data_IF_561506723517
#
_entry.id   IF_561506723517
#
_cell.length_a   1.000
_cell.length_b   1.000
_cell.length_c   1.000
_cell.angle_alpha   90.00
_cell.angle_beta   90.00
_cell.angle_gamma   90.00
#
_symmetry.space_group_name_H-M   'P 1'
#
loop_
_entity.id
_entity.type
_entity.pdbx_description
1 polymer ?
#
# COMPACT_ATOMS: atom_id res chain seq x y z
N UNK A 1 -1.57 18.48 -37.30
CA UNK A 1 -1.03 18.19 -36.45
C UNK A 1 -1.49 16.67 -35.92
N UNK A 2 -2.18 15.74 -36.05
CA UNK A 2 -2.36 14.94 -35.42
C UNK A 2 -1.00 13.62 -34.85
N UNK A 3 -1.01 14.32 -33.39
CA UNK A 3 0.43 13.03 -32.92
C UNK A 3 -0.61 11.39 -32.77
N UNK A 4 -0.18 10.54 -33.22
CA UNK A 4 -0.61 9.38 -32.30
C UNK A 4 -0.46 9.38 -31.03
N UNK A 5 -1.86 9.15 -30.05
CA UNK A 5 -1.76 9.28 -29.11
C UNK A 5 -1.55 8.09 -28.26
N UNK A 6 -0.76 7.30 -28.37
CA UNK A 6 0.00 6.08 -27.76
C UNK A 6 0.86 5.76 -26.91
N UNK A 7 0.59 5.70 -25.43
CA UNK A 7 1.84 5.75 -24.75
C UNK A 7 0.81 4.79 -23.69
N UNK A 8 2.05 3.27 -23.43
CA UNK A 8 1.53 2.08 -22.47
C UNK A 8 3.06 2.02 -21.64
N UNK A 9 2.79 1.43 -20.56
CA UNK A 9 3.63 1.55 -19.42
C UNK A 9 3.48 -0.10 -19.52
N UNK A 10 5.12 -0.83 -20.06
CA UNK A 10 5.04 -2.45 -20.10
C UNK A 10 5.63 -2.68 -18.85
N UNK A 11 5.33 -3.48 -18.01
CA UNK A 11 6.22 -4.58 -17.05
C UNK A 11 6.32 -5.74 -17.82
N UNK A 12 7.39 -6.06 -17.53
CA UNK A 12 8.03 -7.38 -18.36
C UNK A 12 8.66 -8.26 -17.16
N UNK A 13 8.37 -9.63 -16.82
CA UNK A 13 9.05 -10.26 -15.37
C UNK A 13 9.44 -12.00 -15.73
N UNK A 14 10.07 -11.81 -16.63
CA UNK A 14 10.61 -13.44 -17.04
C UNK A 14 12.08 -13.53 -16.65
N UNK A 15 12.50 -14.00 -15.29
CA UNK A 15 13.49 -14.58 -14.99
C UNK A 15 14.87 -13.78 -14.70
N UNK A 16 14.56 -12.71 -14.72
CA UNK A 16 16.05 -11.54 -14.39
C UNK A 16 16.13 -10.75 -15.58
N UNK A 17 16.82 -9.47 -15.65
CA UNK A 17 15.83 -8.03 -14.74
C UNK A 17 14.96 -7.62 -15.25
N UNK A 18 14.08 -7.16 -14.10
CA UNK A 18 12.91 -6.49 -14.21
C UNK A 18 13.17 -4.61 -14.37
N UNK A 19 12.16 -5.09 -15.82
CA UNK A 19 12.10 -3.38 -16.84
C UNK A 19 10.93 -2.77 -16.73
N UNK A 20 10.50 -1.46 -16.28
CA UNK A 20 9.47 -0.44 -16.41
C UNK A 20 9.69 -0.03 -17.67
N UNK A 21 9.27 -0.17 -18.63
CA UNK A 21 9.29 0.18 -20.14
C UNK A 21 8.33 1.31 -20.54
N UNK A 22 8.41 2.41 -20.96
CA UNK A 22 7.18 3.34 -21.46
C UNK A 22 7.73 3.67 -22.82
N UNK A 23 6.32 3.07 -23.59
CA UNK A 23 6.27 3.21 -25.11
C UNK A 23 5.13 4.36 -25.43
N UNK A 24 6.28 5.09 -26.12
CA UNK A 24 5.31 6.68 -26.70
C UNK A 24 5.31 6.49 -28.46
N UNK A 25 3.91 6.30 -29.02
CA UNK A 25 3.74 6.48 -30.03
C UNK A 25 3.73 7.88 -31.00
N UNK A 26 4.27 8.67 -31.97
CA UNK A 26 4.41 9.82 -32.62
C UNK A 26 3.96 8.99 -33.97
N UNK A 27 2.80 9.84 -34.24
CA UNK A 27 2.66 9.20 -35.58
C UNK A 27 2.34 10.81 -36.26
N UNK A 28 2.61 10.99 -37.52
CA UNK A 28 2.04 12.71 -38.19
C UNK A 28 1.65 12.08 -39.43
N UNK A 29 0.37 12.89 -39.40
CA UNK A 29 -0.45 12.82 -40.60
C UNK A 29 -0.90 14.10 -41.26
N UNK A 30 -0.13 14.53 -42.11
CA UNK A 30 -0.62 15.64 -43.22
C UNK A 30 0.53 16.51 -43.68
N UNK A 31 0.74 16.55 -44.92
CA UNK A 31 2.03 17.28 -45.71
C UNK A 31 1.58 18.79 -45.68
N UNK A 32 2.75 19.46 -45.64
CA UNK A 32 2.82 20.64 -45.01
C UNK A 32 2.86 21.69 -43.81
N UNK A 33 3.68 21.25 -43.48
CA UNK A 33 4.43 22.72 -42.49
C UNK A 33 6.06 23.04 -42.57
N UNK A 34 6.87 23.87 -42.54
CA UNK A 34 8.31 24.04 -42.72
C UNK A 34 8.73 23.80 -41.45
N UNK A 35 9.75 23.05 -41.26
CA UNK A 35 11.03 23.20 -40.45
C UNK A 35 10.58 22.80 -38.99
N UNK A 36 9.95 22.00 -38.47
CA UNK A 36 10.18 21.34 -37.25
C UNK A 36 10.69 19.87 -37.25
N UNK A 37 12.41 19.83 -37.45
CA UNK A 37 13.02 18.80 -37.21
C UNK A 37 12.97 17.98 -36.16
N UNK A 38 12.48 18.63 -35.04
CA UNK A 38 12.04 17.82 -33.46
C UNK A 38 11.32 18.25 -32.96
N UNK A 39 11.01 16.89 -31.75
CA UNK A 39 9.73 17.35 -30.98
C UNK A 39 10.19 17.21 -29.40
N UNK A 40 9.87 17.99 -28.50
CA UNK A 40 10.19 18.65 -26.90
C UNK A 40 9.14 17.51 -26.55
N UNK A 41 9.70 17.10 -25.31
CA UNK A 41 8.52 16.05 -24.86
C UNK A 41 8.99 15.99 -23.08
N UNK A 42 8.06 15.97 -22.46
CA UNK A 42 8.63 16.17 -20.88
C UNK A 42 7.47 14.85 -20.09
N UNK A 43 8.06 14.02 -19.90
CA UNK A 43 8.02 12.45 -18.96
C UNK A 43 7.73 12.82 -17.63
N UNK A 44 6.72 13.05 -16.90
CA UNK A 44 6.89 12.97 -15.10
C UNK A 44 6.07 11.66 -14.93
N UNK A 45 6.60 10.30 -14.35
CA UNK A 45 5.97 9.33 -13.71
C UNK A 45 6.23 9.71 -12.35
N UNK A 46 5.53 8.92 -11.35
CA UNK A 46 5.42 8.73 -9.96
C UNK A 46 5.48 7.31 -9.85
N UNK A 47 6.27 6.89 -8.85
CA UNK A 47 6.50 5.86 -8.51
C UNK A 47 6.40 5.36 -7.00
N UNK A 48 5.51 4.35 -6.54
CA UNK A 48 5.08 4.17 -5.25
C UNK A 48 6.91 3.77 -4.21
N UNK A 49 7.21 3.76 -3.33
CA UNK A 49 7.72 3.67 -2.99
C UNK A 49 7.99 2.11 -2.54
N UNK A 50 7.52 1.30 -2.93
CA UNK A 50 7.73 -0.49 -2.76
C UNK A 50 8.13 -0.75 -3.81
N UNK A 51 7.94 0.56 -4.83
CA UNK A 51 9.32 0.05 -6.43
C UNK A 51 10.55 0.89 -6.51
N UNK A 52 11.75 0.12 -6.15
CA UNK A 52 12.97 0.70 -6.15
C UNK A 52 13.61 0.83 -7.25
N UNK A 53 13.71 1.88 -8.06
CA UNK A 53 14.07 2.11 -9.52
C UNK A 53 15.43 2.38 -9.68
N UNK A 54 16.55 2.04 -10.29
CA UNK A 54 17.65 1.95 -10.39
C UNK A 54 17.86 3.04 -11.52
N UNK A 55 17.88 4.23 -11.14
CA UNK A 55 18.27 5.22 -12.26
C UNK A 55 19.30 5.26 -13.17
N UNK A 56 20.52 4.57 -12.42
CA UNK A 56 21.59 4.25 -13.07
C UNK A 56 21.25 3.73 -14.49
N UNK A 57 20.49 2.80 -14.86
CA UNK A 57 20.17 1.45 -15.24
C UNK A 57 19.18 2.43 -16.36
N UNK A 58 18.72 3.35 -16.75
CA UNK A 58 17.89 4.01 -17.45
C UNK A 58 18.32 4.11 -19.50
N UNK A 59 17.68 3.38 -19.92
CA UNK A 59 18.09 3.28 -21.26
C UNK A 59 16.68 3.85 -22.31
N UNK A 60 17.12 4.67 -23.21
CA UNK A 60 16.00 4.72 -23.99
C UNK A 60 16.49 3.65 -25.78
N UNK A 61 15.01 3.71 -26.44
CA UNK A 61 15.15 3.04 -27.42
C UNK A 61 14.39 4.22 -28.20
N UNK A 62 14.56 4.06 -29.59
CA UNK A 62 13.89 4.61 -30.96
C UNK A 62 13.92 3.81 -31.97
N UNK A 63 12.59 3.57 -32.25
CA UNK A 63 12.31 2.70 -33.53
C UNK A 63 13.17 1.21 -33.16
N UNK A 64 12.85 0.65 -31.55
CA UNK A 64 13.46 -0.45 -31.30
C UNK A 64 15.10 -0.51 -31.69
N UNK A 65 15.78 0.56 -31.82
CA UNK A 65 16.98 0.76 -31.91
C UNK A 65 17.20 1.89 -30.59
N UNK A 66 18.54 0.73 -29.75
CA UNK A 66 19.24 1.45 -28.57
C UNK A 66 19.96 2.55 -28.93
N UNK A 67 19.79 3.60 -28.64
CA UNK A 67 20.82 5.05 -29.11
C UNK A 67 21.34 5.61 -27.25
N UNK A 68 22.18 6.41 -27.89
CA UNK A 68 23.18 6.94 -26.32
C UNK A 68 22.09 7.76 -25.46
N UNK A 69 22.12 7.39 -24.85
CA UNK A 69 21.11 8.24 -23.13
C UNK A 69 21.16 9.86 -23.74
N UNK A 70 22.09 10.32 -23.51
CA UNK A 70 22.31 12.23 -23.71
C UNK A 70 22.21 12.61 -24.84
N UNK A 71 22.22 11.64 -26.09
CA UNK A 71 22.16 12.15 -27.31
C UNK A 71 20.16 12.98 -27.51
N UNK A 72 19.39 11.89 -26.78
CA UNK A 72 18.05 12.50 -26.35
C UNK A 72 17.49 12.83 -25.64
N UNK A 73 18.16 12.88 -24.22
CA UNK A 73 17.79 13.50 -22.79
C UNK A 73 18.65 14.69 -22.72
N UNK A 74 17.66 15.53 -22.18
CA UNK A 74 18.14 16.78 -22.26
C UNK A 74 18.36 17.04 -20.74
N UNK A 75 17.12 16.37 -20.25
CA UNK A 75 17.01 16.62 -18.52
C UNK A 75 16.60 15.29 -17.74
N UNK A 76 17.61 15.27 -16.21
CA UNK A 76 16.68 13.91 -15.59
C UNK A 76 16.25 14.54 -14.39
N UNK A 77 15.85 13.98 -14.23
CA UNK A 77 15.15 14.75 -12.55
C UNK A 77 15.00 13.21 -11.67
N UNK A 78 15.38 12.98 -10.60
CA UNK A 78 15.28 11.95 -10.26
C UNK A 78 15.13 11.80 -8.75
N UNK A 79 13.85 12.14 -8.05
CA UNK A 79 13.86 12.00 -6.60
C UNK A 79 13.36 10.66 -6.53
N UNK A 80 14.60 9.89 -5.38
CA UNK A 80 14.20 8.71 -4.98
C UNK A 80 13.23 8.74 -3.80
N UNK A 81 12.33 7.32 -3.85
CA UNK A 81 11.58 7.01 -2.78
C UNK A 81 11.77 6.98 -1.23
N UNK A 82 11.13 7.67 -0.31
CA UNK A 82 11.41 6.84 1.04
C UNK A 82 10.42 6.21 1.10
N UNK A 83 10.94 5.17 1.95
CA UNK A 83 10.41 3.98 2.47
C UNK A 83 8.69 4.57 3.16
N UNK A 84 7.67 3.93 2.66
CA UNK A 84 6.25 4.93 3.71
C UNK A 84 5.78 6.04 3.54
N UNK A 85 6.83 6.68 3.32
CA UNK A 85 6.89 8.17 3.16
C UNK A 85 6.47 8.88 1.90
N UNK A 86 7.60 8.63 0.78
CA UNK A 86 6.79 9.38 -0.67
C UNK A 86 7.57 8.72 -1.60
N UNK A 87 6.45 8.95 -2.28
CA UNK A 87 6.62 7.70 -3.81
C UNK A 87 8.44 8.57 -4.61
N UNK A 88 8.85 8.07 -5.69
CA UNK A 88 9.84 8.30 -6.30
C UNK A 88 8.89 9.46 -7.03
N UNK A 89 9.63 10.15 -7.77
CA UNK A 89 9.60 11.01 -8.80
C UNK A 89 10.36 10.81 -10.16
N UNK A 90 10.34 10.65 -11.03
CA UNK A 90 11.11 10.15 -12.46
C UNK A 90 10.75 11.34 -13.13
N UNK A 91 11.60 12.68 -13.73
CA UNK A 91 11.53 13.76 -14.70
C UNK A 91 12.08 13.05 -15.90
N UNK A 92 11.82 12.75 -16.80
CA UNK A 92 12.81 13.23 -18.02
C UNK A 92 12.15 13.98 -19.06
N UNK A 93 13.42 15.07 -19.54
CA UNK A 93 12.67 15.97 -20.77
C UNK A 93 13.54 15.39 -22.11
N UNK A 94 13.18 14.94 -23.17
CA UNK A 94 13.64 14.75 -24.14
C UNK A 94 13.39 15.56 -25.69
N UNK A 95 14.30 15.14 -26.24
CA UNK A 95 13.94 15.95 -27.78
C UNK A 95 14.39 14.47 -28.38
N UNK A 96 13.30 14.52 -29.34
CA UNK A 96 13.26 13.40 -30.51
C UNK A 96 12.80 13.64 -31.99
N UNK A 97 13.48 13.43 -32.78
CA UNK A 97 13.04 13.65 -34.32
C UNK A 97 11.33 13.63 -34.44
N UNK A 98 11.26 14.27 -35.52
CA UNK A 98 9.96 14.32 -35.90
C UNK A 98 9.09 12.88 -36.69
N UNK A 99 10.43 12.35 -37.27
CA UNK A 99 10.36 10.82 -38.12
C UNK A 99 10.49 9.34 -37.16
N UNK A 100 11.08 10.09 -36.08
CA UNK A 100 10.37 8.82 -34.89
C UNK A 100 9.39 8.80 -34.64
N UNK A 101 8.97 6.93 -34.83
CA UNK A 101 7.42 7.12 -34.68
C UNK A 101 7.25 6.00 -33.54
N UNK A 102 8.35 5.47 -32.20
CA UNK A 102 8.63 5.15 -31.11
C UNK A 102 9.59 5.29 -30.11
N UNK A 103 9.28 6.06 -28.99
CA UNK A 103 10.24 6.14 -28.03
C UNK A 103 9.76 4.95 -26.88
N UNK A 104 11.06 3.90 -26.56
CA UNK A 104 10.74 3.40 -25.46
C UNK A 104 12.01 3.64 -24.18
N UNK A 105 11.62 4.08 -23.22
CA UNK A 105 12.31 4.31 -22.03
C UNK A 105 11.99 3.05 -20.77
N UNK A 106 13.56 2.34 -20.62
CA UNK A 106 13.62 1.52 -19.74
C UNK A 106 14.53 1.54 -18.48
N UNK A 107 13.56 1.30 -17.43
CA UNK A 107 14.08 1.13 -16.34
C UNK A 107 14.61 0.13 -15.04
N UNK A 108 15.61 -0.39 -14.41
CA UNK A 108 15.42 -1.55 -13.72
C UNK A 108 15.05 -1.21 -12.45
N UNK A 109 14.05 -2.23 -11.84
CA UNK A 109 13.45 -1.80 -10.44
C UNK A 109 13.72 -3.00 -9.70
N UNK A 110 13.63 -3.18 -8.45
CA UNK A 110 13.33 -4.09 -7.23
C UNK A 110 11.75 -3.54 -6.55
N UNK A 111 11.27 -4.86 -5.85
CA UNK A 111 10.54 -4.94 -5.28
C UNK A 111 10.34 -4.62 -3.81
N UNK A 112 10.13 -4.14 -3.31
CA UNK A 112 9.58 -3.76 -2.24
C UNK A 112 9.04 -4.65 -1.27
N UNK A 113 9.38 -5.04 0.00
CA UNK A 113 8.33 -6.01 0.66
C UNK A 113 7.69 -5.23 1.99
N UNK A 114 6.36 -5.38 1.58
CA UNK A 114 5.63 -4.67 2.22
C UNK A 114 4.89 -5.30 3.87
N UNK A 115 4.03 -5.15 4.69
CA UNK A 115 4.16 -5.30 5.81
C UNK A 115 2.44 -6.39 5.45
N UNK A 116 1.86 -6.60 6.49
CA UNK A 116 0.83 -7.43 6.20
C UNK A 116 -0.44 -6.43 5.83
N UNK A 117 -0.56 -5.30 6.91
CA UNK A 117 -1.57 -4.45 7.19
C UNK A 117 -1.68 -3.36 5.66
N UNK A 118 0.07 -3.57 5.02
CA UNK A 118 -0.11 -2.56 3.86
C UNK A 118 -0.74 -3.22 2.53
N UNK A 119 -1.02 -4.81 2.91
CA UNK A 119 -1.42 -5.18 1.37
C UNK A 119 -2.73 -4.77 1.13
N UNK A 120 -3.10 -4.57 -0.42
CA UNK A 120 -5.12 -4.93 -0.15
C UNK A 120 -5.51 -5.80 0.37
N UNK A 121 -6.62 -5.74 0.45
CA UNK A 121 -7.83 -6.74 0.73
C UNK A 121 -7.48 -7.82 0.06
N UNK A 122 -7.17 -7.95 -1.55
CA UNK A 122 -6.90 -9.10 -2.12
C UNK A 122 -5.65 -8.83 -2.65
N UNK A 123 -4.63 -9.11 -2.20
CA UNK A 123 -3.25 -9.38 -2.51
C UNK A 123 -2.49 -10.22 -3.65
N UNK A 124 -3.28 -11.25 -4.06
CA UNK A 124 -3.54 -12.00 -5.77
C UNK A 124 -3.69 -11.11 -6.58
N UNK A 125 -4.12 -10.06 -6.62
CA UNK A 125 -4.55 -9.26 -7.48
C UNK A 125 -3.20 -8.37 -8.16
N UNK A 126 -2.25 -8.02 -6.90
CA UNK A 126 -0.86 -7.12 -7.15
C UNK A 126 -1.92 -5.58 -6.95
N UNK A 127 -0.63 -4.72 -7.40
CA UNK A 127 -0.55 -3.06 -7.60
C UNK A 127 -0.66 -2.65 -8.80
N UNK A 128 -1.43 -1.33 -8.64
CA UNK A 128 -2.00 -0.44 -9.24
C UNK A 128 -0.91 0.44 -9.56
N UNK A 129 0.43 0.91 -10.43
CA UNK A 129 1.07 1.79 -10.69
C UNK A 129 0.32 3.15 -11.81
N UNK A 130 0.42 3.79 -10.82
CA UNK A 130 0.16 4.79 -11.48
C UNK A 130 0.39 5.49 -12.92
N UNK A 131 -0.25 5.89 -13.88
CA UNK A 131 0.16 6.55 -15.14
C UNK A 131 1.26 7.84 -15.49
N UNK A 132 1.49 7.63 -16.45
CA UNK A 132 2.43 8.35 -16.41
C UNK A 132 2.24 9.70 -17.46
N UNK A 133 2.40 10.99 -16.70
CA UNK A 133 2.39 12.47 -17.46
C UNK A 133 3.04 12.69 -18.25
N UNK A 134 2.98 12.54 -19.67
CA UNK A 134 3.62 13.46 -20.69
C UNK A 134 3.35 14.42 -21.67
N UNK A 135 4.23 15.60 -21.29
CA UNK A 135 3.86 16.64 -22.13
C UNK A 135 4.46 17.07 -22.95
N UNK A 136 3.94 17.54 -24.13
CA UNK A 136 4.40 18.27 -24.95
C UNK A 136 4.58 20.20 -25.34
N UNK A 137 5.46 20.36 -24.38
CA UNK A 137 5.30 21.94 -24.04
C UNK A 137 5.24 23.16 -25.41
N UNK A 138 5.81 22.47 -26.51
CA UNK A 138 5.59 23.26 -27.82
C UNK A 138 4.29 23.02 -28.47
N UNK A 139 3.67 22.19 -28.02
CA UNK A 139 2.18 22.11 -28.74
C UNK A 139 1.30 22.29 -27.59
N UNK A 140 0.62 23.55 -28.07
CA UNK A 140 -0.72 24.11 -27.18
C UNK A 140 -1.95 23.88 -28.33
N UNK A 141 -2.96 23.36 -27.03
CA UNK A 141 -4.19 22.78 -27.30
C UNK A 141 -5.03 24.09 -26.82
N UNK A 142 -5.85 24.31 -27.89
CA UNK A 142 -6.86 26.02 -27.71
C UNK A 142 -8.38 24.84 -27.78
N UNK A 143 -9.25 25.32 -26.68
CA UNK A 143 -10.57 25.19 -27.10
C UNK A 143 -11.00 26.39 -27.71
N UNK A 144 -11.78 25.84 -29.05
CA UNK A 144 -12.55 27.47 -29.63
C UNK A 144 -13.85 26.95 -28.93
N UNK A 145 -14.17 27.71 -28.26
CA UNK A 145 -15.77 28.18 -27.93
C UNK A 145 -16.32 29.26 -28.94
N UNK A 146 -17.01 29.09 -30.10
CA UNK A 146 -18.33 30.19 -30.84
C UNK A 146 -19.15 30.24 -29.48
N UNK A 147 -19.24 31.18 -29.47
CA UNK A 147 -19.80 32.01 -28.34
C UNK A 147 -19.76 33.53 -29.05
N UNK A 148 -21.25 34.46 -29.06
CA UNK A 148 -20.97 35.67 -29.49
C UNK A 148 -21.01 36.19 -27.92
N UNK A 149 -21.14 36.00 -27.34
CA UNK A 149 -20.99 36.79 -25.86
C UNK A 149 -19.67 36.34 -25.42
N UNK A 150 -18.65 37.13 -25.75
CA UNK A 150 -16.95 36.60 -24.96
C UNK A 150 -16.64 37.36 -24.08
N UNK A 151 -17.45 38.61 -23.36
CA UNK A 151 -17.36 39.61 -22.68
C UNK A 151 -16.38 39.72 -21.35
N UNK A 152 -17.52 38.91 -20.85
CA UNK A 152 -17.08 39.10 -18.75
C UNK A 152 -16.92 38.09 -18.07
N UNK A 153 -16.89 36.97 -18.82
CA UNK A 153 -16.61 35.67 -17.62
C UNK A 153 -15.12 35.21 -17.68
N UNK A 154 -14.19 35.54 -16.40
CA UNK A 154 -13.31 35.44 -15.93
C UNK A 154 -12.98 33.45 -16.08
N UNK A 155 -13.79 32.84 -15.77
CA UNK A 155 -14.00 31.10 -15.71
C UNK A 155 -13.49 31.03 -17.41
N UNK A 156 -14.30 31.96 -18.43
CA UNK A 156 -13.93 31.28 -19.72
C UNK A 156 -12.68 31.78 -20.35
N UNK A 157 -12.40 32.94 -19.76
CA UNK A 157 -10.57 33.18 -20.20
C UNK A 157 -9.34 31.75 -19.64
N UNK A 158 -10.04 31.71 -18.33
CA UNK A 158 -9.07 30.73 -17.89
C UNK A 158 -8.98 29.53 -18.58
N UNK A 159 -10.22 29.14 -19.27
CA UNK A 159 -10.51 27.45 -20.08
C UNK A 159 -9.81 28.20 -21.41
N UNK A 160 -10.23 28.85 -22.20
CA UNK A 160 -8.86 29.07 -23.38
C UNK A 160 -7.84 30.01 -23.07
N UNK A 161 -6.90 29.49 -21.75
CA UNK A 161 -5.73 29.77 -21.77
C UNK A 161 -5.13 28.37 -22.01
N UNK A 162 -4.06 28.83 -23.05
CA UNK A 162 -3.07 28.02 -23.53
C UNK A 162 -2.39 27.02 -22.63
N UNK A 163 -2.81 25.77 -23.11
CA UNK A 163 -2.29 24.47 -22.06
C UNK A 163 -1.26 23.85 -23.04
N UNK A 164 -0.11 23.32 -22.13
CA UNK A 164 0.47 22.53 -22.99
C UNK A 164 -0.05 21.26 -23.09
N UNK A 165 0.29 20.45 -24.47
CA UNK A 165 -0.61 18.95 -24.79
C UNK A 165 0.01 18.11 -23.71
N UNK A 166 -1.17 17.36 -22.78
CA UNK A 166 -0.67 16.38 -22.18
C UNK A 166 -1.43 15.29 -22.43
N UNK A 167 -0.66 13.92 -22.66
CA UNK A 167 -1.39 12.56 -22.42
C UNK A 167 -1.06 11.69 -21.41
N UNK A 168 -1.50 11.06 -20.84
CA UNK A 168 -1.40 10.38 -19.65
C UNK A 168 -1.21 8.77 -20.51
N UNK A 169 -0.24 7.99 -19.70
CA UNK A 169 -0.34 6.38 -20.26
C UNK A 169 -1.23 5.71 -19.59
N UNK A 170 -1.50 4.25 -19.70
CA UNK A 170 -2.43 3.47 -19.27
C UNK A 170 -1.65 3.07 -17.65
N UNK A 171 -2.67 2.97 -16.68
CA UNK A 171 -1.92 2.22 -15.11
C UNK A 171 -1.73 0.91 -15.82
N UNK A 172 -0.64 0.34 -15.09
CA UNK A 172 0.11 -0.52 -14.96
C UNK A 172 -0.06 -1.48 -13.51
N UNK A 173 -0.22 -2.86 -13.69
CA UNK A 173 -0.47 -3.79 -12.63
C UNK A 173 0.54 -4.71 -12.68
N UNK A 174 1.34 -4.27 -11.22
CA UNK A 174 2.95 -4.79 -10.57
C UNK A 174 2.45 -6.31 -9.67
N UNK A 175 2.73 -7.50 -9.63
CA UNK A 175 2.29 -8.12 -8.85
C UNK A 175 3.69 -8.08 -7.76
N UNK A 176 3.13 -8.14 -6.83
CA UNK A 176 4.28 -7.89 -5.77
C UNK A 176 4.68 -9.33 -5.13
N UNK A 177 5.46 -10.09 -4.06
CA UNK A 177 5.42 -10.86 -3.51
C UNK A 177 4.50 -10.95 -2.17
N UNK A 178 3.40 -12.03 -2.53
CA UNK A 178 2.35 -12.32 -1.56
C UNK A 178 2.76 -12.68 -0.34
N UNK A 179 2.86 -12.33 0.73
CA UNK A 179 3.41 -12.98 2.17
C UNK A 179 1.77 -14.03 2.45
N UNK A 180 2.66 -14.86 3.50
CA UNK A 180 1.30 -15.97 3.83
C UNK A 180 0.29 -15.00 4.65
N UNK A 181 -0.79 -15.07 4.58
CA UNK A 181 -1.69 -14.66 5.07
C UNK A 181 -2.01 -15.65 6.14
N UNK A 182 -2.12 -16.60 5.97
CA UNK A 182 -2.74 -18.44 6.29
C UNK A 182 -2.08 -18.29 8.41
N UNK A 183 -0.66 -17.94 8.06
CA UNK A 183 -0.07 -17.98 9.39
C UNK A 183 -0.66 -17.09 10.34
N UNK A 184 -1.01 -16.29 10.37
CA UNK A 184 -1.27 -15.02 11.50
C UNK A 184 -2.90 -15.51 11.33
N UNK A 185 -3.48 -16.31 10.39
CA UNK A 185 -5.09 -15.77 10.67
C UNK A 185 -4.72 -17.42 11.46
N UNK A 186 -4.46 -18.31 11.14
CA UNK A 186 -4.26 -19.79 12.74
C UNK A 186 -3.75 -19.57 13.47
N UNK A 187 -3.26 -18.43 14.21
CA UNK A 187 -2.82 -17.79 15.59
C UNK A 187 -4.02 -16.79 15.94
N UNK A 188 -4.64 -16.07 15.13
CA UNK A 188 -5.75 -15.24 15.56
C UNK A 188 -7.06 -16.69 15.90
N UNK A 189 -7.37 -17.30 15.17
CA UNK A 189 -8.23 -18.71 15.07
C UNK A 189 -7.87 -19.48 16.74
N UNK A 190 -6.89 -19.80 16.77
CA UNK A 190 -6.60 -20.21 18.08
C UNK A 190 -6.31 -19.35 19.23
N UNK A 191 -5.68 -18.06 18.88
CA UNK A 191 -6.32 -17.06 20.43
C UNK A 191 -7.78 -16.82 20.91
N UNK A 192 -8.45 -16.78 19.71
CA UNK A 192 -10.21 -16.54 20.15
C UNK A 192 -10.73 -18.34 20.42
N UNK A 193 -10.14 -18.80 19.94
CA UNK A 193 -10.47 -20.60 20.83
C UNK A 193 -10.18 -20.85 22.20
N UNK A 194 -9.08 -20.04 22.31
CA UNK A 194 -8.35 -19.98 24.08
C UNK A 194 -9.43 -19.12 25.11
N UNK A 195 -9.59 -17.40 24.22
CA UNK A 195 -10.29 -17.24 24.88
C UNK A 195 -11.55 -17.25 25.02
N UNK A 196 -12.44 -18.06 24.24
CA UNK A 196 -13.64 -18.60 24.49
C UNK A 196 -13.40 -19.18 25.14
N UNK A 197 -13.27 -20.54 25.34
CA UNK A 197 -12.59 -21.19 26.63
C UNK A 197 -12.54 -20.68 28.47
N UNK A 198 -11.97 -19.71 27.92
CA UNK A 198 -11.60 -19.06 29.03
C UNK A 198 -12.73 -18.66 29.84
N UNK A 199 -13.61 -17.57 28.86
CA UNK A 199 -14.48 -17.10 29.37
C UNK A 199 -15.52 -17.85 29.36
N UNK A 200 -15.94 -19.10 28.94
CA UNK A 200 -17.13 -20.19 28.82
C UNK A 200 -16.60 -20.71 30.64
N UNK A 201 -15.14 -21.07 30.84
CA UNK A 201 -14.62 -21.99 32.05
C UNK A 201 -15.09 -20.64 32.84
N UNK A 202 -15.19 -19.22 32.96
CA UNK A 202 -15.02 -18.33 33.78
C UNK A 202 -16.60 -18.09 34.30
N UNK A 203 -17.66 -18.30 33.44
CA UNK A 203 -19.19 -17.78 33.37
C UNK A 203 -19.73 -18.74 33.81
N UNK A 204 -19.06 -20.53 33.63
CA UNK A 204 -19.52 -21.59 34.38
C UNK A 204 -19.08 -21.90 35.63
N UNK A 205 -17.59 -21.41 36.11
CA UNK A 205 -17.74 -21.32 37.20
C UNK A 205 -18.67 -20.19 38.37
N UNK A 206 -18.38 -19.16 37.61
CA UNK A 206 -19.67 -18.17 38.74
C UNK A 206 -21.23 -18.80 38.82
N UNK A 207 -21.44 -19.49 37.42
CA UNK A 207 -22.64 -20.00 37.71
C UNK A 207 -22.99 -20.84 38.32
N UNK A 208 -22.16 -21.89 38.58
CA UNK A 208 -22.00 -23.15 39.63
C UNK A 208 -22.45 -22.10 40.95
N UNK A 209 -21.28 -21.32 41.76
CA UNK A 209 -21.51 -20.87 42.94
C UNK A 209 -22.72 -20.16 43.10
N UNK A 210 -23.46 -19.75 41.85
CA UNK A 210 -25.23 -18.81 41.73
C UNK A 210 -25.95 -19.98 42.26
N UNK A 211 -26.05 -20.93 41.50
CA UNK A 211 -26.54 -22.29 41.45
C UNK A 211 -26.36 -22.93 42.59
N UNK A 212 -24.83 -23.23 43.42
CA UNK A 212 -25.12 -23.66 44.23
C UNK A 212 -25.65 -23.00 45.83
N UNK A 213 -25.40 -21.58 45.61
CA UNK A 213 -26.01 -20.79 46.92
C UNK A 213 -27.90 -21.01 46.68
N UNK A 214 -28.46 -21.25 45.01
CA UNK A 214 -29.90 -21.32 45.21
C UNK A 214 -30.57 -22.53 45.96
N UNK A 215 -29.74 -23.81 45.82
CA UNK A 215 -29.56 -25.09 46.43
C UNK A 215 -29.37 -24.85 47.94
N UNK A 216 -28.15 -24.31 48.02
CA UNK A 216 -28.20 -24.39 50.01
C UNK A 216 -29.47 -23.57 50.26
N UNK A 217 -29.95 -22.56 49.84
CA UNK A 217 -31.58 -21.60 50.19
C UNK A 217 -32.69 -23.02 50.02
N UNK A 218 -32.49 -23.85 49.58
CA UNK A 218 -33.55 -24.91 49.16
C UNK A 218 -33.51 -26.34 49.90
N UNK A 219 -31.86 -26.28 50.24
CA UNK A 219 -31.31 -27.58 51.30
C UNK A 219 -31.17 -27.13 52.52
N UNK A 220 -31.77 -26.35 53.19
CA UNK A 220 -31.87 -25.76 54.97
C UNK A 220 -32.44 -26.25 55.37
N UNK A 221 -33.31 -27.47 54.97
CA UNK A 221 -33.75 -28.96 56.09
C UNK A 221 -33.10 -30.40 55.91
N UNK A 222 -31.37 -29.80 55.42
CA UNK A 222 -30.59 -31.15 56.23
C UNK A 222 -29.49 -30.59 56.46
N UNK A 223 -29.57 -29.51 57.80
CA UNK A 223 -28.89 -29.12 58.69
C UNK A 223 -27.48 -30.43 59.21
N UNK A 224 -28.13 -31.41 59.27
CA UNK A 224 -27.22 -32.50 60.49
C UNK A 224 -26.15 -32.27 59.65
N UNK A 225 -25.73 -32.48 58.63
CA UNK A 225 -24.66 -33.60 58.16
C UNK A 225 -22.97 -32.57 58.40
N UNK A 226 -23.56 -31.03 57.84
CA UNK A 226 -22.45 -29.87 58.07
C UNK A 226 -21.76 -29.70 59.25
N UNK A 227 -22.40 -30.02 60.48
CA UNK A 227 -21.80 -29.74 61.68
C UNK A 227 -20.53 -30.83 62.04
N UNK A 228 -20.75 -31.59 61.21
CA UNK A 228 -19.50 -32.46 61.32
C UNK A 228 -18.23 -32.59 60.91
N UNK A 229 -18.64 -31.30 58.89
CA UNK A 229 -17.27 -30.89 58.01
C UNK A 229 -16.90 -29.81 59.27
N UNK A 230 -17.57 -28.73 59.65
CA UNK A 230 -17.06 -27.39 60.48
C UNK A 230 -16.06 -28.13 61.87
N UNK A 231 -15.93 -29.35 62.29
CA UNK A 231 -14.94 -29.63 63.02
C UNK A 231 -13.74 -29.78 62.38
N UNK A 232 -13.40 -30.11 60.91
CA UNK A 232 -12.11 -30.23 60.40
C UNK A 232 -11.70 -28.68 59.93
N UNK A 233 -12.13 -27.97 60.09
CA UNK A 233 -11.16 -26.39 59.64
C UNK A 233 -11.04 -26.22 60.57
N UNK A 234 -11.26 -26.42 62.33
CA UNK A 234 -10.65 -26.04 63.06
C UNK A 234 -9.95 -26.65 63.84
N UNK A 235 -8.29 -26.85 63.07
CA UNK A 235 -7.27 -28.10 63.09
C UNK A 235 -6.32 -26.37 62.94
N UNK A 236 -5.09 -26.40 63.71
CA UNK A 236 -4.29 -25.26 63.47
C UNK A 236 -3.62 -25.51 62.70
N UNK A 237 -3.45 -26.17 62.37
CA UNK A 237 -2.21 -26.82 60.96
C UNK A 237 -2.84 -26.11 59.57
N UNK A 238 -3.69 -26.56 59.39
CA UNK A 238 -4.38 -26.17 57.69
C UNK A 238 -4.67 -24.23 57.79
N UNK A 239 -4.78 -23.74 59.42
CA UNK A 239 -4.78 -22.11 59.18
C UNK A 239 -3.44 -21.57 58.76
N UNK A 240 -2.47 -22.48 59.19
CA UNK A 240 -0.81 -21.76 59.04
C UNK A 240 -0.59 -21.71 57.61
N UNK A 241 -0.98 -23.14 57.21
CA UNK A 241 -0.52 -23.31 55.50
C UNK A 241 -1.48 -22.30 54.64
N UNK A 242 -2.81 -21.90 54.97
CA UNK A 242 -4.07 -20.93 54.13
C UNK A 242 -2.82 -19.27 54.51
N UNK A 243 -2.38 -18.83 55.92
CA UNK A 243 -1.83 -17.65 55.74
C UNK A 243 -0.65 -17.84 55.06
N UNK A 244 0.24 -18.51 55.25
CA UNK A 244 1.51 -18.59 53.95
C UNK A 244 1.08 -18.66 52.44
N UNK A 245 0.38 -19.59 52.29
CA UNK A 245 -0.52 -19.55 50.59
C UNK A 245 -0.87 -18.02 50.11
N UNK A 246 -1.75 -17.08 51.39
CA UNK A 246 -2.13 -15.42 51.00
C UNK A 246 -1.09 -14.88 51.03
N UNK A 247 -0.22 -14.85 51.78
CA UNK A 247 1.24 -14.25 51.90
C UNK A 247 2.48 -14.23 50.82
N UNK A 248 2.17 -15.28 50.34
CA UNK A 248 2.99 -15.15 48.60
C UNK A 248 2.23 -14.72 47.77
N UNK A 249 0.68 -15.04 48.16
CA UNK A 249 0.04 -14.45 46.64
C UNK A 249 0.39 -13.07 46.78
N UNK A 250 0.31 -12.42 47.87
CA UNK A 250 -0.09 -11.05 47.70
C UNK A 250 1.05 -10.31 47.22
N UNK A 251 2.43 -11.45 47.86
CA UNK A 251 3.74 -10.95 47.61
C UNK A 251 4.10 -10.74 46.22
N UNK A 252 3.69 -11.78 45.38
CA UNK A 252 3.58 -11.83 43.89
C UNK A 252 2.82 -10.98 43.48
N UNK A 253 1.76 -10.57 43.60
CA UNK A 253 0.67 -9.58 43.05
C UNK A 253 1.47 -7.81 43.39
N UNK A 254 1.98 -7.99 44.28
CA UNK A 254 3.08 -6.49 44.75
C UNK A 254 4.09 -6.63 43.58
N UNK A 255 4.85 -7.47 43.68
CA UNK A 255 5.62 -7.54 43.22
C UNK A 255 5.83 -6.97 41.41
N UNK A 256 4.57 -7.79 40.90
CA UNK A 256 4.42 -7.15 39.63
C UNK A 256 3.62 -6.31 39.45
N UNK A 257 3.33 -5.75 40.55
CA UNK A 257 2.71 -4.04 40.18
C UNK A 257 3.90 -3.26 40.72
N UNK A 258 4.63 -3.43 41.01
CA UNK A 258 6.46 -2.79 41.28
C UNK A 258 6.87 -2.77 40.21
N UNK A 259 6.90 -3.77 39.63
CA UNK A 259 7.74 -4.17 38.09
C UNK A 259 6.80 -3.50 37.39
N UNK A 260 6.35 -3.13 37.30
CA UNK A 260 5.43 -2.54 35.96
C UNK A 260 5.00 -1.11 35.93
N UNK A 261 5.80 -0.14 36.69
CA UNK A 261 6.20 1.23 36.86
C UNK A 261 7.67 1.30 36.60
#
# INVERSE_FOLDING_TARGET
MKLARTASLILESLGEPRWIGLLLGVGSTQAGIEAVEYVDIMILQMIPWYVRLYGHTLQVSLDGRNVEFWSVVRLMRFTPAEDRKAPAAVEIALRVSIATQAVTLTIQYDKGFLHIDEHPPDANRGFDLPSAVITFPRCRVFKQFQSDDVGHSHILAVVQSQRPMQIYSEVSLMQLATPDFSMPYNVITLTCTVLALYFGSLLNALRRRIGEEERESKEGKKAGLLSQKLKWLRNEKHMRVIKVILVVIIGVAVNHYLSSS
#
